data_IF_963605647544
#
_entry.id   IF_963605647544
#
_cell.length_a   1.000
_cell.length_b   1.000
_cell.length_c   1.000
_cell.angle_alpha   90.00
_cell.angle_beta   90.00
_cell.angle_gamma   90.00
#
_symmetry.space_group_name_H-M   'P 1'
#
loop_
_entity.id
_entity.type
_entity.pdbx_description
1 polymer ?
#
# COMPACT_ATOMS: atom_id res chain seq x y z
N UNK A 1 -16.21 22.93 -36.32
CA UNK A 1 -16.50 23.88 -36.12
C UNK A 1 -17.54 24.67 -35.08
N UNK A 2 -17.47 24.44 -34.05
CA UNK A 2 -17.95 25.14 -32.74
C UNK A 2 -17.48 25.70 -31.57
N UNK A 3 -17.15 27.08 -31.62
CA UNK A 3 -16.48 28.12 -30.67
C UNK A 3 -17.64 28.12 -29.43
N UNK A 4 -16.97 27.64 -28.18
CA UNK A 4 -17.35 28.00 -27.35
C UNK A 4 -17.09 29.51 -26.42
N UNK A 5 -17.67 30.28 -26.17
CA UNK A 5 -17.29 31.58 -25.40
C UNK A 5 -17.33 31.50 -24.11
N UNK A 6 -16.27 31.67 -23.15
CA UNK A 6 -16.16 31.87 -22.14
C UNK A 6 -16.61 32.89 -21.31
N UNK A 7 -17.53 33.32 -20.55
CA UNK A 7 -17.87 34.99 -19.88
C UNK A 7 -17.24 35.20 -18.66
N UNK A 8 -16.60 36.12 -19.02
CA UNK A 8 -15.40 37.13 -18.15
C UNK A 8 -16.88 37.72 -16.81
N UNK A 9 -16.29 37.11 -15.52
CA UNK A 9 -16.88 38.27 -14.68
C UNK A 9 -15.92 39.19 -13.86
N UNK A 10 -16.66 40.44 -13.79
CA UNK A 10 -15.97 41.16 -12.91
C UNK A 10 -15.97 41.60 -11.66
N UNK A 11 -15.03 41.87 -11.17
CA UNK A 11 -14.89 42.03 -9.28
C UNK A 11 -15.38 43.36 -8.93
N UNK A 12 -15.84 43.68 -8.04
CA UNK A 12 -16.39 44.56 -7.40
C UNK A 12 -14.83 45.38 -6.20
N UNK A 13 -14.98 46.70 -6.56
CA UNK A 13 -13.98 47.41 -5.72
C UNK A 13 -13.92 47.35 -4.10
N UNK A 14 -13.32 46.92 -3.86
CA UNK A 14 -13.14 47.34 -1.80
C UNK A 14 -13.35 48.75 -1.52
N UNK A 15 -14.20 48.90 -0.27
CA UNK A 15 -14.26 50.38 0.96
C UNK A 15 -13.21 50.40 1.68
N UNK A 16 -12.85 51.24 1.55
CA UNK A 16 -11.83 51.10 2.59
C UNK A 16 -12.17 52.13 4.09
N UNK A 17 -12.18 52.32 5.04
CA UNK A 17 -12.92 52.75 6.32
C UNK A 17 -11.80 52.79 7.11
N UNK A 18 -11.52 54.35 7.26
CA UNK A 18 -10.48 54.73 8.64
C UNK A 18 -10.85 54.60 9.84
N UNK A 19 -10.59 54.29 10.57
CA UNK A 19 -10.96 54.12 12.02
C UNK A 19 -9.75 55.14 12.79
N UNK A 20 -10.31 56.06 13.69
CA UNK A 20 -9.72 57.30 14.46
C UNK A 20 -8.77 56.51 15.48
N UNK A 21 -8.00 56.86 16.15
CA UNK A 21 -7.32 56.54 17.16
C UNK A 21 -7.57 57.73 18.08
N UNK A 22 -7.98 56.86 19.48
CA UNK A 22 -7.97 57.95 20.86
C UNK A 22 -7.02 57.60 21.88
N UNK A 23 -6.00 58.21 22.76
CA UNK A 23 -5.63 57.44 23.75
C UNK A 23 -6.22 57.66 24.79
N UNK A 24 -6.47 56.58 25.67
CA UNK A 24 -7.21 56.78 26.73
C UNK A 24 -5.79 56.52 27.90
N UNK A 25 -5.17 57.35 28.63
CA UNK A 25 -4.36 57.33 30.15
C UNK A 25 -5.00 56.12 31.25
N UNK A 26 -4.35 55.14 31.88
CA UNK A 26 -4.86 54.63 32.68
C UNK A 26 -3.93 54.01 33.82
N UNK A 27 -4.25 54.41 34.53
CA UNK A 27 -2.53 54.36 36.05
C UNK A 27 -2.38 53.08 36.47
N UNK A 28 -1.34 52.47 36.60
CA UNK A 28 -0.47 51.29 36.74
C UNK A 28 -0.99 50.80 38.31
N UNK A 29 -1.90 49.83 38.76
CA UNK A 29 -1.94 49.19 40.10
C UNK A 29 -0.95 48.11 39.65
N UNK A 30 0.11 48.02 40.56
CA UNK A 30 0.71 46.57 40.49
C UNK A 30 -0.08 45.75 41.48
N UNK A 31 -0.72 44.70 41.31
CA UNK A 31 -0.70 43.58 41.75
C UNK A 31 0.16 42.36 41.32
N UNK A 32 1.08 42.12 42.62
CA UNK A 32 2.14 41.28 42.86
C UNK A 32 1.22 39.43 42.47
N UNK A 33 0.97 38.89 41.63
CA UNK A 33 0.63 38.05 41.50
C UNK A 33 1.61 36.93 41.48
N UNK A 34 2.34 36.05 42.17
CA UNK A 34 3.11 34.98 42.15
C UNK A 34 2.57 33.93 41.44
N UNK A 35 2.96 33.78 40.59
CA UNK A 35 2.32 32.55 39.49
C UNK A 35 2.78 31.28 40.40
N UNK A 36 1.66 30.53 40.14
CA UNK A 36 1.77 28.96 40.36
C UNK A 36 3.17 28.14 39.74
N UNK A 37 3.99 27.35 39.99
CA UNK A 37 4.56 26.63 39.53
C UNK A 37 4.28 25.79 37.99
N UNK A 38 4.84 26.48 37.01
CA UNK A 38 4.46 25.66 36.24
C UNK A 38 4.86 24.10 35.81
N UNK A 39 3.58 23.27 35.33
CA UNK A 39 4.01 21.82 35.82
C UNK A 39 4.22 21.61 34.25
N UNK A 40 5.77 21.24 34.59
CA UNK A 40 6.26 21.06 33.18
C UNK A 40 6.28 19.92 32.91
N UNK A 41 5.03 19.40 32.81
CA UNK A 41 4.68 17.57 32.72
C UNK A 41 5.19 17.74 30.68
N UNK A 42 6.40 17.56 30.82
CA UNK A 42 7.09 17.29 29.37
C UNK A 42 6.07 15.94 29.13
N UNK A 43 5.93 15.59 27.97
CA UNK A 43 5.10 15.02 27.22
C UNK A 43 6.27 14.34 26.27
N UNK A 44 6.36 13.39 27.00
CA UNK A 44 7.61 13.01 26.29
C UNK A 44 6.82 12.06 25.40
N UNK A 45 6.45 12.37 24.41
CA UNK A 45 5.81 11.63 23.36
C UNK A 45 6.86 10.32 23.07
N UNK A 46 6.81 9.07 23.77
CA UNK A 46 7.47 8.09 23.08
C UNK A 46 6.56 7.84 21.93
N UNK A 47 7.15 8.06 21.36
CA UNK A 47 6.58 7.47 19.54
C UNK A 47 7.30 5.74 19.64
N UNK A 48 6.00 5.10 19.84
CA UNK A 48 6.74 3.62 19.03
C UNK A 48 7.59 3.82 17.75
N UNK A 49 8.48 3.02 17.68
CA UNK A 49 8.89 3.06 16.04
C UNK A 49 7.28 2.51 15.40
N UNK A 50 7.59 2.94 13.69
CA UNK A 50 7.03 2.29 12.97
C UNK A 50 6.78 1.03 12.84
N UNK A 51 5.42 0.35 12.20
CA UNK A 51 5.42 -1.22 12.34
C UNK A 51 4.59 -1.19 10.84
N UNK A 52 5.48 -2.35 9.82
CA UNK A 52 5.19 -2.72 8.63
C UNK A 52 5.27 -3.74 8.37
N UNK A 53 3.70 -4.45 7.52
CA UNK A 53 4.08 -6.12 6.98
C UNK A 53 4.33 -6.04 5.73
N UNK A 54 4.96 -6.79 5.33
CA UNK A 54 5.05 -6.79 3.58
C UNK A 54 4.29 -7.68 3.53
N UNK A 55 3.31 -7.69 2.38
CA UNK A 55 3.00 -9.01 1.38
C UNK A 55 3.53 -8.37 0.04
N UNK A 56 2.71 -9.73 -0.43
CA UNK A 56 3.37 -9.90 -1.86
C UNK A 56 1.83 -10.32 -3.18
N UNK A 57 1.58 -9.58 -3.80
CA UNK A 57 0.82 -9.75 -4.79
C UNK A 57 1.12 -10.67 -5.95
N UNK A 58 0.18 -11.65 -6.59
CA UNK A 58 -0.01 -12.07 -8.03
C UNK A 58 1.07 -13.66 -7.97
N UNK A 59 1.31 -14.15 -6.79
CA UNK A 59 1.75 -15.67 -6.71
C UNK A 59 0.73 -16.64 -7.57
N UNK A 60 1.61 -17.37 -8.64
CA UNK A 60 3.32 -17.27 -8.47
C UNK A 60 3.90 -16.53 -9.27
N UNK A 61 3.59 -15.79 -9.96
CA UNK A 61 4.40 -15.18 -10.86
C UNK A 61 4.11 -13.84 -11.56
N UNK A 62 4.68 -12.58 -11.38
CA UNK A 62 4.33 -11.61 -11.85
C UNK A 62 5.37 -10.76 -12.99
N UNK A 63 4.63 -9.68 -13.87
CA UNK A 63 6.17 -9.57 -14.86
C UNK A 63 6.52 -10.11 -16.12
N UNK A 64 7.56 -9.63 -16.84
CA UNK A 64 8.16 -9.96 -17.83
C UNK A 64 9.08 -11.32 -17.31
N UNK A 65 9.61 -12.67 -17.22
CA UNK A 65 10.75 -13.30 -17.24
C UNK A 65 11.75 -12.88 -17.97
N UNK A 66 12.82 -12.53 -17.14
CA UNK A 66 13.92 -11.98 -18.06
C UNK A 66 15.10 -13.45 -18.47
N UNK A 67 15.51 -13.40 -19.45
CA UNK A 67 15.81 -14.73 -19.97
C UNK A 67 16.80 -15.48 -19.14
N UNK A 68 16.80 -16.65 -19.17
CA UNK A 68 17.84 -17.43 -18.06
C UNK A 68 17.40 -17.42 -16.74
N UNK A 69 16.08 -17.14 -16.35
CA UNK A 69 15.54 -16.64 -15.10
C UNK A 69 14.29 -18.03 -14.99
N UNK A 70 14.01 -18.66 -13.74
CA UNK A 70 12.53 -19.12 -13.77
C UNK A 70 12.13 -18.98 -12.51
N UNK A 71 10.74 -18.67 -12.32
CA UNK A 71 9.93 -18.28 -11.26
C UNK A 71 10.34 -18.63 -10.02
N UNK A 72 10.93 -19.77 -10.04
CA UNK A 72 11.23 -20.55 -8.72
C UNK A 72 12.76 -19.50 -8.17
N UNK A 73 13.47 -19.66 -9.18
CA UNK A 73 14.55 -18.26 -8.62
C UNK A 73 14.10 -17.02 -8.41
N UNK A 74 12.98 -16.61 -8.61
CA UNK A 74 12.69 -15.45 -8.46
C UNK A 74 12.15 -15.53 -7.09
N UNK A 75 11.07 -16.22 -6.79
CA UNK A 75 10.22 -16.85 -5.45
C UNK A 75 11.93 -17.13 -4.15
N UNK A 76 13.25 -17.44 -4.69
CA UNK A 76 13.67 -18.21 -4.20
C UNK A 76 14.86 -17.55 -4.09
N UNK A 77 14.66 -16.19 -4.21
CA UNK A 77 15.84 -14.45 -3.40
C UNK A 77 14.90 -13.72 -2.72
N UNK A 78 13.65 -13.58 -3.18
CA UNK A 78 12.98 -12.95 -1.97
C UNK A 78 12.83 -13.84 -0.87
N UNK A 79 12.32 -14.92 -0.62
CA UNK A 79 12.37 -15.77 0.08
C UNK A 79 13.59 -15.58 0.75
N UNK A 80 14.49 -15.33 0.59
CA UNK A 80 16.40 -15.53 0.88
C UNK A 80 16.43 -13.91 1.45
N UNK A 81 16.04 -13.29 0.68
CA UNK A 81 16.15 -11.89 1.66
C UNK A 81 15.14 -11.60 2.41
N UNK A 82 13.82 -12.42 3.33
CA UNK A 82 13.30 -11.78 3.69
C UNK A 82 13.52 -12.61 5.30
N UNK A 83 14.07 -14.24 4.62
CA UNK A 83 14.64 -14.94 6.01
C UNK A 83 15.98 -14.21 6.36
N UNK A 84 17.01 -13.64 5.71
CA UNK A 84 18.30 -13.27 6.02
C UNK A 84 17.60 -11.64 6.82
N UNK A 85 16.90 -10.76 6.37
CA UNK A 85 16.33 -9.58 7.27
C UNK A 85 15.18 -10.09 8.25
N UNK A 86 15.10 -11.23 8.71
CA UNK A 86 14.30 -11.73 9.72
C UNK A 86 13.06 -10.95 9.72
N UNK A 87 12.18 -10.86 8.69
CA UNK A 87 10.90 -10.54 8.19
C UNK A 87 10.42 -11.60 8.59
N UNK A 88 8.98 -11.22 9.72
CA UNK A 88 7.79 -12.52 10.09
C UNK A 88 7.32 -13.23 8.58
N UNK A 89 6.37 -14.10 9.24
CA UNK A 89 5.85 -14.59 8.23
C UNK A 89 5.04 -13.59 7.25
N UNK A 90 4.93 -14.00 5.62
CA UNK A 90 4.58 -12.54 5.01
C UNK A 90 3.49 -13.02 4.13
N UNK A 91 3.03 -12.93 4.03
CA UNK A 91 1.31 -13.16 3.07
C UNK A 91 1.82 -13.15 1.84
N UNK A 92 1.23 -14.50 0.72
CA UNK A 92 1.91 -13.72 -0.71
C UNK A 92 -0.26 -14.12 -1.15
N UNK A 93 -0.45 -13.17 -1.98
CA UNK A 93 -2.04 -13.44 -2.45
C UNK A 93 -1.85 -13.88 -3.59
N UNK A 94 -2.66 -15.41 -4.33
CA UNK A 94 -2.37 -15.86 -5.09
C UNK A 94 -3.61 -16.03 -6.32
N UNK A 95 -3.07 -16.09 -7.32
CA UNK A 95 -4.02 -15.63 -9.13
C UNK A 95 -3.60 -17.86 -9.03
N UNK A 96 -4.40 -18.41 -8.80
CA UNK A 96 -4.17 -19.83 -9.26
C UNK A 96 -4.30 -20.54 -11.25
N UNK A 97 -5.35 -19.01 -11.84
CA UNK A 97 -5.26 -19.41 -13.00
C UNK A 97 -3.83 -19.41 -14.08
N UNK A 98 -2.52 -18.76 -13.23
CA UNK A 98 -0.99 -18.90 -13.73
C UNK A 98 -0.87 -20.38 -13.59
N UNK A 99 -1.33 -21.12 -12.78
CA UNK A 99 -0.77 -22.68 -13.04
C UNK A 99 -1.57 -23.62 -13.77
N UNK A 100 -2.47 -23.01 -14.30
CA UNK A 100 -3.15 -23.86 -15.47
C UNK A 100 -2.48 -23.68 -16.62
N UNK A 101 -2.03 -22.52 -17.04
CA UNK A 101 -0.98 -22.52 -18.31
C UNK A 101 0.03 -22.86 -18.16
N UNK A 102 0.91 -22.50 -16.62
CA UNK A 102 2.32 -22.65 -16.19
C UNK A 102 2.14 -23.63 -15.18
N UNK A 103 2.13 -24.65 -15.29
CA UNK A 103 2.05 -25.81 -13.99
C UNK A 103 3.22 -26.06 -13.60
N UNK A 104 4.45 -25.43 -13.76
CA UNK A 104 5.84 -25.47 -13.64
C UNK A 104 5.88 -24.30 -12.82
N UNK A 105 5.28 -23.72 -12.50
CA UNK A 105 5.11 -22.54 -11.06
C UNK A 105 4.81 -23.15 -10.11
N UNK A 106 3.96 -24.12 -10.01
CA UNK A 106 3.39 -24.58 -8.62
C UNK A 106 4.81 -24.57 -7.64
N UNK A 107 6.04 -25.00 -8.06
CA UNK A 107 7.39 -24.74 -6.86
C UNK A 107 7.41 -23.18 -6.16
N UNK A 108 6.55 -22.41 -7.20
CA UNK A 108 6.80 -20.98 -6.06
C UNK A 108 6.20 -21.19 -5.04
N UNK A 109 4.77 -21.68 -5.07
CA UNK A 109 3.54 -21.44 -3.85
C UNK A 109 4.24 -22.54 -2.57
N UNK A 110 5.19 -23.56 -3.60
CA UNK A 110 5.48 -24.57 -2.12
C UNK A 110 6.64 -24.58 -1.22
N UNK A 111 7.38 -23.40 -2.39
CA UNK A 111 8.39 -22.88 -1.53
C UNK A 111 7.78 -21.92 -0.21
N UNK A 112 7.13 -20.75 -1.13
CA UNK A 112 6.91 -20.05 -0.04
C UNK A 112 5.99 -20.62 1.07
N UNK A 113 5.53 -21.80 0.87
CA UNK A 113 4.98 -22.60 2.30
C UNK A 113 5.62 -23.03 2.92
N UNK A 114 6.59 -23.79 2.12
CA UNK A 114 7.98 -24.53 3.23
C UNK A 114 8.80 -23.24 3.76
N UNK A 115 8.83 -22.14 3.84
CA UNK A 115 9.46 -21.20 4.45
C UNK A 115 8.70 -20.26 5.52
N UNK A 116 7.72 -21.31 5.51
CA UNK A 116 6.69 -20.98 6.89
C UNK A 116 5.83 -19.23 5.92
N UNK A 117 5.55 -19.20 5.06
CA UNK A 117 4.99 -18.15 5.08
C UNK A 117 3.64 -18.13 4.29
N UNK A 118 2.51 -17.63 4.97
CA UNK A 118 1.06 -18.02 4.59
C UNK A 118 0.83 -17.31 3.26
N UNK A 119 -0.30 -18.05 2.72
CA UNK A 119 -0.85 -17.73 1.02
C UNK A 119 -2.21 -17.28 1.45
N UNK A 120 -3.16 -16.28 0.97
CA UNK A 120 -4.03 -15.78 0.43
C UNK A 120 -5.20 -15.84 -0.53
N UNK A 121 -5.93 -15.41 -0.85
CA UNK A 121 -6.75 -15.43 -2.27
C UNK A 121 -7.00 -13.64 -3.21
N UNK A 122 -6.28 -13.90 -3.96
CA UNK A 122 -6.41 -12.39 -5.02
C UNK A 122 -7.08 -13.18 -6.56
N UNK A 123 -8.36 -13.57 -6.28
CA UNK A 123 -9.05 -14.26 -7.06
C UNK A 123 -7.92 -15.07 -7.80
N UNK A 124 -8.91 -16.00 -8.84
CA UNK A 124 -8.30 -17.18 -9.49
C UNK A 124 -7.49 -16.61 -10.93
N UNK A 125 -8.29 -15.36 -11.63
CA UNK A 125 -7.57 -14.90 -12.44
C UNK A 125 -6.95 -13.45 -12.53
N UNK A 126 -6.79 -12.87 -11.82
CA UNK A 126 -6.54 -11.41 -11.59
C UNK A 126 -7.75 -10.50 -11.63
N UNK A 127 -8.91 -10.88 -11.85
CA UNK A 127 -10.08 -10.13 -12.47
C UNK A 127 -10.47 -8.97 -11.54
N UNK A 128 -10.59 -7.92 -12.09
CA UNK A 128 -11.03 -6.59 -12.18
C UNK A 128 -12.52 -6.60 -11.30
N UNK A 129 -13.21 -6.32 -10.43
CA UNK A 129 -14.47 -5.91 -10.20
C UNK A 129 -15.02 -5.16 -11.07
N UNK A 130 -14.37 -3.68 -10.69
CA UNK A 130 -15.19 -2.65 -11.79
C UNK A 130 -15.45 -3.06 -13.44
N UNK A 131 -15.12 -3.74 -13.71
CA UNK A 131 -14.66 -4.19 -15.11
C UNK A 131 -15.82 -5.32 -15.09
N UNK A 132 -16.38 -5.99 -14.45
CA UNK A 132 -16.86 -7.21 -14.61
C UNK A 132 -18.34 -7.40 -13.61
N UNK A 133 -19.07 -8.15 -13.71
CA UNK A 133 -20.35 -8.74 -12.87
C UNK A 133 -19.91 -8.93 -11.53
N UNK A 134 -20.66 -8.72 -10.81
CA UNK A 134 -20.59 -8.99 -9.17
C UNK A 134 -20.26 -10.68 -9.44
N UNK A 135 -21.18 -11.29 -10.04
CA UNK A 135 -21.41 -12.62 -10.09
C UNK A 135 -20.31 -13.51 -10.31
N UNK A 136 -19.93 -12.83 -11.53
CA UNK A 136 -18.05 -13.71 -12.04
C UNK A 136 -17.23 -13.42 -11.27
N UNK A 137 -17.18 -11.95 -10.19
CA UNK A 137 -16.20 -12.02 -9.85
C UNK A 137 -16.23 -12.89 -8.47
N UNK A 138 -17.36 -13.27 -7.49
CA UNK A 138 -17.77 -14.21 -6.85
C UNK A 138 -17.22 -15.58 -7.55
N UNK A 139 -17.54 -15.83 -8.04
CA UNK A 139 -17.34 -16.73 -8.97
C UNK A 139 -15.57 -17.56 -9.06
N UNK A 140 -14.68 -16.09 -9.45
CA UNK A 140 -13.60 -16.22 -9.26
C UNK A 140 -12.86 -16.14 -7.98
N UNK A 141 -13.34 -15.85 -6.82
CA UNK A 141 -13.07 -15.73 -5.42
C UNK A 141 -13.21 -17.16 -5.42
N UNK A 142 -14.20 -17.86 -5.62
CA UNK A 142 -14.93 -19.36 -5.05
C UNK A 142 -13.47 -20.33 -5.47
N UNK A 143 -13.58 -19.85 -7.07
CA UNK A 143 -12.44 -21.04 -8.30
C UNK A 143 -10.86 -20.95 -7.02
N UNK A 144 -10.65 -20.36 -6.78
CA UNK A 144 -9.22 -19.89 -6.09
C UNK A 144 -9.09 -20.79 -5.05
N UNK A 145 -10.55 -21.01 -3.83
CA UNK A 145 -10.25 -21.88 -2.52
C UNK A 145 -9.93 -23.10 -2.64
N UNK A 146 -10.31 -23.86 -3.42
CA UNK A 146 -9.68 -25.48 -3.90
C UNK A 146 -8.19 -25.60 -3.51
N UNK A 147 -7.35 -24.60 -3.72
CA UNK A 147 -5.89 -24.61 -4.69
C UNK A 147 -5.41 -24.10 -2.59
N UNK A 148 -5.42 -22.44 -2.52
CA UNK A 148 -5.98 -22.19 -1.24
C UNK A 148 -5.62 -23.19 -0.15
N UNK A 149 -6.79 -23.59 -0.33
CA UNK A 149 -7.42 -24.79 1.10
C UNK A 149 -6.27 -25.88 1.21
N UNK A 150 -5.59 -26.37 0.07
CA UNK A 150 -4.77 -27.85 -0.57
C UNK A 150 -3.16 -26.96 0.05
N UNK A 151 -3.08 -25.83 -0.55
CA UNK A 151 -1.75 -25.49 0.00
C UNK A 151 -1.62 -24.78 1.39
N UNK A 152 -2.41 -24.79 2.18
CA UNK A 152 -2.29 -24.11 3.58
C UNK A 152 -2.90 -25.22 4.92
N UNK A 153 -3.53 -26.17 4.20
CA UNK A 153 -3.87 -27.36 5.21
C UNK A 153 -4.76 -27.08 6.29
N UNK A 154 -4.27 -26.57 7.55
CA UNK A 154 -5.55 -26.45 8.22
C UNK A 154 -5.25 -25.13 9.03
N UNK A 155 -4.49 -24.05 8.32
CA UNK A 155 -4.13 -22.74 8.70
C UNK A 155 -5.18 -21.60 7.60
N UNK A 156 -5.08 -20.74 8.85
CA UNK A 156 -6.35 -19.91 7.91
C UNK A 156 -5.71 -18.98 6.67
N UNK A 157 -6.55 -19.35 5.59
CA UNK A 157 -6.07 -18.57 4.03
C UNK A 157 -7.14 -17.79 3.94
N UNK A 158 -8.31 -17.92 4.31
CA UNK A 158 -9.41 -16.70 4.38
C UNK A 158 -9.29 -14.99 4.63
N UNK A 159 -7.92 -14.73 3.84
CA UNK A 159 -7.32 -13.35 3.86
C UNK A 159 -7.61 -12.98 2.18
N UNK A 160 -8.09 -12.02 1.66
CA UNK A 160 -8.27 -11.67 0.33
C UNK A 160 -7.90 -10.06 0.30
N UNK A 161 -7.13 -10.10 -1.20
CA UNK A 161 -6.54 -8.87 -1.65
C UNK A 161 -7.75 -8.65 -2.70
N UNK A 162 -7.64 -7.26 -3.25
CA UNK A 162 -8.56 -7.80 -4.02
C UNK A 162 -7.47 -7.02 -5.65
N UNK A 163 -7.69 -7.59 -6.57
CA UNK A 163 -7.48 -7.17 -7.75
C UNK A 163 -7.05 -5.85 -8.31
N UNK A 164 -6.01 -4.81 -8.54
CA UNK A 164 -5.60 -3.67 -8.23
C UNK A 164 -6.44 -2.66 -7.44
N UNK A 165 -6.60 -3.04 -6.13
CA UNK A 165 -7.30 -2.58 -5.13
C UNK A 165 -8.74 -1.96 -5.62
N UNK A 166 -8.96 -2.76 -6.48
CA UNK A 166 -10.79 -2.40 -7.23
C UNK A 166 -11.70 -3.14 -6.43
N UNK A 167 -12.40 -2.30 -5.42
CA UNK A 167 -13.25 -2.64 -4.26
C UNK A 167 -14.58 -2.35 -4.43
N UNK A 168 -15.08 -1.98 -5.73
CA UNK A 168 -16.07 -1.72 -6.38
C UNK A 168 -16.75 -0.03 -6.18
N UNK A 169 -16.26 0.72 -7.60
CA UNK A 169 -16.79 1.81 -7.46
C UNK A 169 -18.63 2.26 -7.10
N UNK A 170 -19.06 1.16 -7.91
CA UNK A 170 -20.88 0.67 -7.64
C UNK A 170 -20.83 0.57 -6.65
N UNK A 171 -21.99 1.49 -5.73
CA UNK A 171 -22.19 0.91 -4.13
C UNK A 171 -22.74 -0.71 -4.08
N UNK A 172 -23.60 -0.92 -5.00
CA UNK A 172 -23.97 -2.16 -5.01
C UNK A 172 -23.29 -3.27 -5.10
N UNK A 173 -22.24 -2.82 -6.24
CA UNK A 173 -20.97 -3.72 -6.18
C UNK A 173 -19.79 -4.18 -4.66
N UNK A 174 -19.30 -2.79 -4.31
CA UNK A 174 -19.21 -2.60 -3.38
C UNK A 174 -19.52 -3.25 -2.24
N UNK A 175 -20.90 -2.87 -1.71
CA UNK A 175 -21.85 -3.77 -0.64
C UNK A 175 -22.03 -5.07 -0.86
N UNK A 176 -22.60 -5.83 -1.93
CA UNK A 176 -22.82 -7.06 -2.61
C UNK A 176 -21.27 -8.29 -2.15
N UNK A 177 -20.08 -7.62 -2.52
CA UNK A 177 -19.32 -8.00 -2.45
C UNK A 177 -18.36 -8.54 -0.96
N UNK A 178 -18.66 -7.19 0.00
CA UNK A 178 -18.43 -7.65 0.79
C UNK A 178 -19.04 -8.24 1.87
N UNK A 179 -20.37 -8.26 1.62
CA UNK A 179 -21.64 -9.34 2.32
C UNK A 179 -20.92 -10.73 1.59
N UNK A 180 -20.86 -11.11 0.08
CA UNK A 180 -20.00 -12.43 -0.11
C UNK A 180 -18.74 -13.01 0.90
N UNK A 181 -17.67 -11.77 0.93
CA UNK A 181 -16.41 -12.17 1.63
C UNK A 181 -16.96 -12.69 2.99
N UNK A 182 -17.86 -11.95 3.50
CA UNK A 182 -18.22 -12.06 5.03
C UNK A 182 -19.05 -13.32 5.29
N UNK A 183 -19.39 -13.71 4.63
CA UNK A 183 -20.15 -15.17 4.51
C UNK A 183 -19.75 -16.38 4.33
N UNK A 184 -18.30 -16.28 3.32
CA UNK A 184 -17.33 -16.81 2.86
C UNK A 184 -16.33 -16.95 4.00
N UNK A 185 -16.51 -15.83 5.20
CA UNK A 185 -15.33 -16.06 6.31
C UNK A 185 -13.84 -15.00 5.92
N UNK A 186 -13.91 -14.85 4.64
CA UNK A 186 -12.63 -13.89 4.27
C UNK A 186 -12.39 -12.38 5.42
N UNK A 187 -11.36 -12.27 5.73
CA UNK A 187 -10.67 -10.88 5.46
C UNK A 187 -10.43 -10.11 4.59
N UNK A 188 -10.73 -9.12 4.57
CA UNK A 188 -10.15 -7.98 3.83
C UNK A 188 -8.46 -7.33 3.71
N UNK A 189 -7.26 -8.01 3.46
CA UNK A 189 -5.82 -7.51 3.45
C UNK A 189 -5.72 -6.04 2.76
N UNK A 190 -6.18 -4.81 3.52
CA UNK A 190 -6.02 -3.59 3.65
C UNK A 190 -4.51 -3.15 3.13
N UNK A 191 -4.54 -2.13 1.82
CA UNK A 191 -3.08 -1.36 1.46
C UNK A 191 -3.29 0.00 1.95
N UNK A 192 -2.21 -0.05 2.67
CA UNK A 192 -1.90 1.47 3.15
C UNK A 192 -0.94 2.22 3.08
N UNK A 193 0.39 1.04 2.21
CA UNK A 193 1.48 1.86 1.56
C UNK A 193 1.59 0.92 0.29
N UNK A 194 2.17 1.64 -0.70
CA UNK A 194 2.47 1.41 -2.29
C UNK A 194 3.01 2.31 -2.38
N UNK A 195 4.38 1.68 -3.44
CA UNK A 195 5.19 2.52 -4.32
C UNK A 195 5.17 2.02 -5.69
N UNK A 196 4.26 1.03 -6.09
CA UNK A 196 4.38 0.91 -7.88
C UNK A 196 5.42 0.04 -7.82
N UNK A 197 5.78 -0.62 -7.52
CA UNK A 197 6.92 -1.55 -7.28
C UNK A 197 6.97 -2.37 -8.64
N UNK A 198 5.98 -3.23 -9.58
CA UNK A 198 5.63 -3.38 -10.55
C UNK A 198 6.34 -2.37 -11.73
N UNK A 199 6.23 -1.32 -12.18
CA UNK A 199 6.88 -0.32 -12.65
C UNK A 199 7.99 -0.76 -12.95
N UNK A 200 8.87 -1.37 -12.53
CA UNK A 200 10.14 -1.44 -12.73
C UNK A 200 10.35 -2.46 -13.59
N UNK A 201 9.63 -3.55 -13.46
CA UNK A 201 9.95 -5.02 -13.95
C UNK A 201 10.35 -5.18 -15.45
N UNK A 202 9.04 -4.49 -16.19
CA UNK A 202 8.79 -4.71 -17.83
C UNK A 202 10.86 -3.33 -17.76
N UNK A 203 10.89 -2.87 -17.52
CA UNK A 203 12.28 -2.05 -18.12
C UNK A 203 14.03 -2.60 -17.45
N UNK A 204 13.49 -3.68 -16.23
CA UNK A 204 14.35 -4.20 -16.01
C UNK A 204 14.95 -5.22 -16.88
N UNK A 205 13.44 -6.12 -17.45
CA UNK A 205 13.70 -7.05 -18.35
C UNK A 205 14.37 -6.92 -19.64
N UNK A 206 13.72 -5.51 -20.28
CA UNK A 206 14.90 -5.51 -21.24
C UNK A 206 15.95 -4.63 -20.99
N UNK A 207 16.66 -4.19 -20.26
CA UNK A 207 17.85 -3.43 -19.89
C UNK A 207 18.69 -4.73 -19.80
N UNK A 208 18.18 -6.15 -18.52
CA UNK A 208 19.00 -7.15 -18.77
C UNK A 208 19.23 -8.17 -20.30
N UNK A 209 18.14 -8.11 -20.86
CA UNK A 209 18.54 -8.60 -22.46
C UNK A 209 19.17 -7.72 -23.33
N UNK A 210 19.51 -6.46 -23.10
CA UNK A 210 20.83 -6.13 -23.77
C UNK A 210 22.00 -5.40 -22.91
N UNK A 211 22.15 -6.51 -21.33
CA UNK A 211 23.55 -6.04 -20.90
C UNK A 211 23.39 -5.07 -20.57
N UNK A 212 22.65 -3.99 -20.55
CA UNK A 212 22.77 -2.15 -19.93
C UNK A 212 22.66 -1.87 -18.63
N UNK A 213 24.30 -2.33 -17.83
CA UNK A 213 24.51 -2.39 -16.71
C UNK A 213 23.87 -0.56 -16.01
N UNK A 214 24.41 0.28 -16.94
CA UNK A 214 24.45 1.36 -16.61
C UNK A 214 22.88 2.09 -16.41
N UNK A 215 21.81 1.40 -17.16
CA UNK A 215 20.16 1.46 -17.26
C UNK A 215 19.93 1.04 -15.69
N UNK A 216 20.19 -0.09 -15.40
CA UNK A 216 20.14 -1.33 -14.69
C UNK A 216 20.47 -0.69 -12.81
N UNK A 217 21.64 0.26 -12.96
CA UNK A 217 21.76 0.98 -11.83
C UNK A 217 21.04 2.29 -11.84
N UNK A 218 20.72 2.77 -13.05
CA UNK A 218 19.49 3.66 -12.86
C UNK A 218 18.47 3.34 -12.32
N UNK A 219 17.88 2.23 -12.82
CA UNK A 219 16.33 1.37 -11.99
C UNK A 219 16.91 1.68 -10.76
N UNK A 220 17.44 0.79 -10.07
CA UNK A 220 17.88 0.23 -8.69
C UNK A 220 17.58 1.75 -7.72
N UNK A 221 18.35 2.69 -8.11
CA UNK A 221 18.52 3.73 -7.67
C UNK A 221 17.30 4.62 -7.75
N UNK A 222 16.26 4.64 -8.61
CA UNK A 222 15.42 4.93 -9.04
C UNK A 222 14.20 4.89 -8.04
N UNK A 223 14.05 3.15 -8.32
CA UNK A 223 13.34 2.76 -7.02
C UNK A 223 13.15 2.69 -5.65
N UNK A 224 14.74 2.90 -5.16
CA UNK A 224 14.74 2.71 -3.89
C UNK A 224 14.40 4.38 -3.14
N UNK A 225 14.66 5.57 -4.29
CA UNK A 225 14.29 6.71 -3.98
C UNK A 225 12.63 6.62 -4.32
N UNK A 226 11.51 6.41 -5.11
CA UNK A 226 10.48 6.35 -4.91
C UNK A 226 10.15 5.57 -3.99
N UNK A 227 10.56 3.75 -3.39
CA UNK A 227 9.91 3.89 -1.96
C UNK A 227 10.18 4.64 -1.03
N UNK A 228 11.89 5.58 -0.67
CA UNK A 228 11.71 6.61 0.46
C UNK A 228 10.65 7.82 0.15
N UNK A 229 10.60 7.91 -0.67
CA UNK A 229 9.58 9.39 -1.33
C UNK A 229 7.98 9.06 -0.81
N UNK A 230 7.92 7.66 -1.06
CA UNK A 230 6.55 6.94 -0.48
C UNK A 230 6.46 6.81 1.04
N UNK A 231 7.44 6.40 1.89
CA UNK A 231 7.27 6.02 3.07
C UNK A 231 7.07 7.78 3.53
N UNK A 232 7.96 8.46 2.74
CA UNK A 232 7.53 10.15 3.80
C UNK A 232 5.98 10.76 3.70
N UNK A 233 5.66 10.21 2.48
CA UNK A 233 4.30 10.73 2.28
C UNK A 233 3.31 9.70 2.89
N UNK A 234 3.05 8.48 3.18
CA UNK A 234 2.25 7.84 3.57
C UNK A 234 2.27 7.94 5.32
N UNK A 235 3.27 8.50 5.93
CA UNK A 235 3.58 8.77 7.05
C UNK A 235 3.03 10.10 7.38
N UNK A 236 2.85 11.24 6.48
CA UNK A 236 2.69 12.48 6.38
C UNK A 236 0.96 12.02 6.51
N UNK A 237 0.47 11.67 5.54
CA UNK A 237 -0.97 11.27 6.35
C UNK A 237 -1.68 10.41 7.24
N UNK A 238 -0.76 9.65 7.71
CA UNK A 238 -1.16 9.07 8.93
C UNK A 238 -1.13 10.04 10.26
N UNK A 239 -0.25 10.38 10.10
CA UNK A 239 0.25 11.91 11.52
C UNK A 239 -1.22 12.91 11.19
N UNK A 240 -1.07 13.23 9.89
CA UNK A 240 -2.91 14.19 10.07
C UNK A 240 -4.12 13.49 9.93
N UNK A 241 -3.94 12.23 10.04
CA UNK A 241 -5.21 11.73 10.24
C UNK A 241 -5.38 11.01 11.47
N UNK A 242 -4.13 10.66 12.40
CA UNK A 242 -3.98 9.91 13.83
C UNK A 242 -3.56 10.32 14.99
N UNK A 243 -2.59 11.44 14.45
CA UNK A 243 -1.19 11.97 15.16
C UNK A 243 -0.75 10.90 15.51
N UNK A 244 -0.05 10.40 14.63
CA UNK A 244 0.87 8.83 14.95
C UNK A 244 0.72 8.05 13.73
N UNK A 245 1.56 7.07 13.58
CA UNK A 245 1.96 6.44 12.97
C UNK A 245 1.25 4.92 12.81
N UNK A 246 0.40 4.31 11.92
CA UNK A 246 -0.31 3.50 11.84
C UNK A 246 0.31 2.16 11.75
N UNK A 247 0.20 1.19 12.02
CA UNK A 247 1.11 -0.26 11.82
C UNK A 247 0.32 -0.43 10.14
N UNK A 248 1.52 -0.05 9.06
CA UNK A 248 1.57 -0.33 7.79
C UNK A 248 1.03 -1.43 6.73
N UNK A 249 0.53 -1.41 5.98
CA UNK A 249 0.77 -2.58 4.99
C UNK A 249 1.27 -2.73 3.63
N UNK A 250 2.28 -2.72 3.36
CA UNK A 250 2.61 -3.09 1.97
C UNK A 250 2.82 -3.52 0.68
N UNK A 251 2.12 -3.04 -0.21
CA UNK A 251 1.99 -3.69 -1.17
C UNK A 251 3.40 -4.01 -2.25
N UNK A 252 3.65 -5.51 -2.39
CA UNK A 252 4.72 -5.66 -3.21
C UNK A 252 4.24 -6.75 -4.40
N UNK A 253 4.91 -7.53 -5.36
CA UNK A 253 4.81 -8.16 -6.36
C UNK A 253 6.19 -9.20 -6.46
N UNK A 254 5.39 -10.14 -6.44
CA UNK A 254 6.84 -11.53 -7.08
C UNK A 254 7.48 -11.18 -8.22
N UNK A 255 8.25 -10.19 -8.63
CA UNK A 255 8.82 -9.87 -9.96
C UNK A 255 10.18 -10.13 -9.74
N UNK A 256 10.28 -10.01 -10.77
CA UNK A 256 12.65 -10.03 -11.40
C UNK A 256 12.87 -9.19 -10.58
N UNK A 257 12.28 -7.89 -10.69
CA UNK A 257 13.06 -6.97 -9.95
C UNK A 257 13.18 -6.62 -8.76
N UNK A 258 12.32 -6.54 -8.44
CA UNK A 258 11.25 -6.90 -7.03
C UNK A 258 12.12 -7.77 -6.00
N UNK A 259 12.80 -9.52 -6.75
CA UNK A 259 13.37 -9.87 -5.89
C UNK A 259 14.89 -9.21 -6.08
N UNK A 260 15.02 -8.53 -6.91
CA UNK A 260 16.91 -7.89 -7.01
C UNK A 260 17.25 -6.73 -5.67
N UNK A 261 15.91 -6.12 -5.39
CA UNK A 261 15.85 -4.97 -5.10
C UNK A 261 15.87 -5.13 -3.35
N UNK A 262 14.95 -6.26 -3.12
CA UNK A 262 14.57 -6.69 -1.92
C UNK A 262 15.14 -6.68 -0.82
N UNK A 263 16.81 -7.17 -1.05
CA UNK A 263 17.59 -6.77 0.02
C UNK A 263 17.71 -5.04 0.64
N UNK A 264 17.88 -4.73 -0.36
CA UNK A 264 17.78 -3.27 -0.57
C UNK A 264 16.87 -2.33 0.45
N UNK A 265 15.84 -2.52 -0.52
CA UNK A 265 14.38 -2.12 0.50
C UNK A 265 14.14 -2.31 1.71
N UNK A 266 14.53 -3.83 2.31
CA UNK A 266 14.19 -4.24 3.39
C UNK A 266 15.42 -3.62 4.92
N UNK A 267 16.48 -2.99 3.62
CA UNK A 267 17.50 -1.89 4.54
C UNK A 267 16.79 -0.40 4.33
N UNK A 268 16.33 -0.14 3.40
CA UNK A 268 15.44 1.34 3.39
C UNK A 268 15.17 1.12 4.82
N UNK A 269 13.91 0.49 4.92
CA UNK A 269 12.46 0.46 5.93
C UNK A 269 13.22 0.41 7.18
N UNK A 270 14.35 -0.80 7.58
CA UNK A 270 14.70 -0.28 8.54
C UNK A 270 15.77 0.44 9.11
N UNK A 271 16.36 1.04 7.61
CA UNK A 271 17.00 2.68 8.44
C UNK A 271 16.15 3.43 8.58
N UNK A 272 14.74 3.74 8.29
CA UNK A 272 13.78 4.49 8.80
C UNK A 272 12.94 4.22 9.85
N UNK A 273 13.56 3.14 10.66
CA UNK A 273 12.88 2.85 12.18
C UNK A 273 12.22 1.78 11.51
N UNK A 274 11.79 1.29 10.84
CA UNK A 274 10.32 0.48 10.69
C UNK A 274 11.14 -1.21 11.60
N UNK A 275 9.88 -1.20 12.10
CA UNK A 275 9.89 -2.45 12.83
C UNK A 275 8.57 -3.39 11.81
N UNK A 276 9.57 -4.85 11.39
CA UNK A 276 8.76 -6.11 10.57
C UNK A 276 7.82 -6.35 11.44
N UNK A 277 6.37 -6.54 10.78
CA UNK A 277 5.08 -7.27 11.65
C UNK A 277 5.06 -7.89 10.80
N UNK A 278 3.89 -9.30 11.63
CA UNK A 278 3.01 -9.76 10.26
C UNK A 278 1.62 -8.87 9.68
N UNK A 279 0.92 -9.10 8.58
CA UNK A 279 -0.38 -9.08 8.31
C UNK A 279 -1.16 -8.96 9.14
N UNK A 280 -1.47 -10.13 9.59
CA UNK A 280 -2.45 -9.83 10.83
C UNK A 280 -2.71 -8.85 12.58
N UNK A 281 -0.76 -8.65 12.62
CA UNK A 281 -0.56 -7.59 13.35
C UNK A 281 -0.82 -6.51 13.34
N UNK A 282 -0.24 -6.13 11.92
CA UNK A 282 -0.84 -4.60 11.27
C UNK A 282 -2.10 -4.43 11.51
N UNK A 283 -2.91 -5.42 11.00
CA UNK A 283 -4.69 -4.88 10.67
C UNK A 283 -5.39 -5.45 12.19
N UNK A 284 -4.71 -5.25 13.69
CA UNK A 284 -5.31 -4.95 14.82
C UNK A 284 -5.50 -3.57 14.99
N UNK A 285 -4.80 -2.95 14.26
CA UNK A 285 -4.96 -1.70 14.27
C UNK A 285 -6.71 -1.07 14.43
N UNK A 286 -7.46 -0.09 14.52
CA UNK A 286 -8.50 0.24 14.35
C UNK A 286 -8.84 0.56 12.77
N UNK A 287 -8.23 1.11 12.34
CA UNK A 287 -7.85 1.51 10.81
C UNK A 287 -8.43 0.70 10.07
N UNK A 288 -8.01 -0.55 10.53
CA UNK A 288 -8.56 -2.12 9.49
C UNK A 288 -9.33 -2.57 10.35
N UNK A 289 -10.24 -1.60 10.87
CA UNK A 289 -11.67 -2.79 11.44
C UNK A 289 -12.47 -3.25 10.46
N UNK A 290 -12.75 -2.49 9.51
CA UNK A 290 -13.98 -2.74 8.50
C UNK A 290 -13.27 -3.78 7.70
N UNK A 291 -11.77 -3.94 7.63
CA UNK A 291 -11.80 -5.08 6.33
C UNK A 291 -11.52 -6.36 6.98
N UNK A 292 -10.71 -6.43 8.49
CA UNK A 292 -11.14 -7.60 9.25
C UNK A 292 -12.61 -8.42 9.61
N UNK A 293 -13.55 -7.23 9.35
CA UNK A 293 -15.06 -7.68 9.78
C UNK A 293 -15.77 -7.05 8.67
N UNK A 294 -15.46 -7.60 7.58
CA UNK A 294 -16.74 -7.12 6.05
C UNK A 294 -18.14 -6.94 5.96
N UNK A 295 -19.00 -7.35 7.40
CA UNK A 295 -19.84 -6.95 8.19
C UNK A 295 -20.22 -5.62 8.10
N UNK A 296 -19.21 -5.23 8.55
CA UNK A 296 -19.54 -3.60 8.93
C UNK A 296 -18.92 -3.05 7.86
N UNK A 297 -19.68 -1.42 7.77
CA UNK A 297 -20.12 -0.32 6.55
C UNK A 297 -18.64 -0.12 6.40
N UNK A 298 -18.67 -0.38 5.13
CA UNK A 298 -17.06 0.08 4.64
C UNK A 298 -16.84 1.76 5.21
N UNK A 299 -15.60 1.81 5.70
CA UNK A 299 -14.56 2.78 6.14
C UNK A 299 -14.03 2.91 4.78
N UNK A 300 -13.25 4.21 4.61
CA UNK A 300 -11.95 4.53 3.92
C UNK A 300 -10.75 3.20 3.99
N UNK A 301 -10.56 2.39 2.76
CA UNK A 301 -9.56 1.45 3.35
C UNK A 301 -8.30 2.01 2.69
N UNK A 302 -8.12 2.81 2.10
CA UNK A 302 -6.72 3.44 2.18
C UNK A 302 -6.42 5.03 2.49
N UNK A 303 -5.28 5.78 3.19
CA UNK A 303 -5.05 6.46 3.90
C UNK A 303 -5.32 7.64 3.40
N UNK A 304 -5.09 7.93 1.63
CA UNK A 304 -6.07 9.01 0.65
C UNK A 304 -7.22 8.95 0.67
N UNK A 305 -8.43 8.04 0.79
CA UNK A 305 -9.44 7.94 0.56
C UNK A 305 -9.85 8.54 2.14
N UNK A 306 -9.02 7.63 3.49
CA UNK A 306 -9.57 8.21 4.85
C UNK A 306 -9.55 10.56 4.91
N UNK A 307 -8.17 10.64 4.23
CA UNK A 307 -7.95 11.62 3.82
C UNK A 307 -9.13 12.90 3.19
N UNK A 308 -9.78 11.82 2.40
CA UNK A 308 -10.74 12.82 1.73
C UNK A 308 -11.90 12.93 2.21
N UNK A 309 -12.30 11.77 2.95
CA UNK A 309 -13.69 11.36 3.96
C UNK A 309 -13.54 12.99 4.68
N UNK A 310 -12.15 12.96 5.66
CA UNK A 310 -12.31 13.80 6.81
C UNK A 310 -12.02 14.92 5.62
N UNK A 311 -12.06 15.62 4.43
CA UNK A 311 -12.12 16.81 3.86
C UNK A 311 -10.53 17.46 4.12
N UNK A 312 -9.73 16.69 4.33
CA UNK A 312 -7.98 17.21 4.73
C UNK A 312 -7.22 17.17 3.25
N UNK A 313 -6.95 18.15 3.58
CA UNK A 313 -6.05 18.43 2.07
C UNK A 313 -4.68 17.42 1.66
N UNK A 314 -5.15 16.75 0.99
CA UNK A 314 -3.86 15.96 0.22
C UNK A 314 -2.47 16.30 -0.08
N UNK A 315 -1.37 15.93 0.91
CA UNK A 315 0.07 16.51 0.36
C UNK A 315 0.25 16.34 -1.11
N UNK A 316 1.55 16.72 -1.59
CA UNK A 316 1.77 16.00 -3.10
C UNK A 316 2.10 14.84 -3.25
N UNK A 317 1.67 14.18 -3.90
CA UNK A 317 2.18 13.03 -3.65
C UNK A 317 3.67 12.72 -4.69
N UNK A 318 4.52 11.96 -4.15
CA UNK A 318 5.37 11.62 -4.87
C UNK A 318 5.42 10.80 -6.32
N UNK A 319 6.09 11.69 -6.95
CA UNK A 319 6.22 11.48 -8.97
C UNK A 319 7.19 10.71 -9.21
N UNK A 320 6.53 9.58 -10.35
CA UNK A 320 7.05 8.61 -10.58
C UNK A 320 8.51 9.38 -10.89
N UNK A 321 9.82 8.48 -10.84
CA UNK A 321 10.94 8.50 -11.59
C UNK A 321 10.72 8.74 -12.95
N UNK A 322 10.92 9.42 -13.67
CA UNK A 322 11.57 9.37 -15.22
C UNK A 322 11.38 8.76 -16.10
N UNK A 323 10.11 8.61 -16.95
CA UNK A 323 10.03 7.44 -17.90
C UNK A 323 10.43 6.05 -18.37
N UNK A 324 10.41 5.19 -16.97
CA UNK A 324 10.92 4.03 -16.61
C UNK A 324 10.73 3.32 -18.33
N UNK A 325 9.41 3.25 -18.78
CA UNK A 325 8.72 2.96 -19.93
C UNK A 325 9.74 2.49 -21.02
N UNK A 326 10.86 4.13 -21.05
CA UNK A 326 11.93 4.59 -22.57
C UNK A 326 12.83 4.02 -22.35
N UNK A 327 13.18 2.98 -21.14
CA UNK A 327 14.77 2.74 -21.09
C UNK A 327 14.77 1.51 -21.47
N UNK A 328 15.95 1.38 -22.18
CA UNK A 328 16.01 -0.26 -23.30
C UNK A 328 15.11 -0.48 -24.09
N UNK A 329 14.61 0.44 -24.76
CA UNK A 329 14.26 0.37 -26.09
C UNK A 329 14.42 0.17 -27.13
#
# INVERSE_FOLDING_TARGET
MLSFRIPRHTFPRLLQYALAVTPLFLAAAIVNTQSPPADSSSHSSSTAPPCIAFTFDDLPAHGPLPAGETRAEIATKILAALRDARVPPTYGFVNGATLESEPQDLPVLQAWRAAGNPLGSHTWSHMNLDQNSLEDFEANVTRNEPLLSKMMDNEDWHWFRFPYLAEGYAPAKHDGIRTFLAQHGYKIAGVTMSFADYLWNDSYGRCKAKGDNAAIAQLQSSYLAAADANIGFYRRLSHALYDRDIPYVLLMHIGAFDAEMLPRLLDLYRSRGFQFITLPEAERDPFYRNDIDPHLSSNPNTLEAAMAHRKLPLPPQPVPPAPLDTLCR
#
